data_IF_909357124732
#
_entry.id   IF_909357124732
#
_cell.length_a   1.000
_cell.length_b   1.000
_cell.length_c   1.000
_cell.angle_alpha   90.00
_cell.angle_beta   90.00
_cell.angle_gamma   90.00
#
_symmetry.space_group_name_H-M   'P 1'
#
loop_
_entity.id
_entity.type
_entity.pdbx_description
1 polymer ?
#
# COMPACT_ATOMS: atom_id res chain seq x y z
N UNK A 1 -7.06 16.18 25.86
CA UNK A 1 -7.77 16.67 24.46
C UNK A 1 -6.45 17.45 23.91
N UNK A 2 -6.86 18.68 24.39
CA UNK A 2 -5.38 19.65 24.38
C UNK A 2 -4.27 19.18 24.10
N UNK A 3 -3.79 18.61 24.93
CA UNK A 3 -2.38 18.12 24.73
C UNK A 3 -2.18 16.81 23.62
N UNK A 4 -3.26 16.04 23.09
CA UNK A 4 -2.95 15.32 22.08
C UNK A 4 -2.92 16.48 20.58
N UNK A 5 -3.97 17.03 20.79
CA UNK A 5 -3.43 18.38 19.83
C UNK A 5 -2.40 19.16 19.67
N UNK A 6 -1.78 19.55 20.56
CA UNK A 6 -0.87 20.15 20.93
C UNK A 6 0.32 19.03 20.19
N UNK A 7 0.69 18.08 20.44
CA UNK A 7 0.94 16.68 20.04
C UNK A 7 1.08 16.87 18.19
N UNK A 8 0.06 16.90 18.05
CA UNK A 8 -0.41 16.50 16.51
C UNK A 8 -0.04 17.63 15.55
N UNK A 9 -0.39 19.01 16.15
CA UNK A 9 0.27 20.27 15.34
C UNK A 9 2.00 20.65 15.67
N UNK A 10 2.03 20.19 17.04
CA UNK A 10 3.76 19.79 16.45
C UNK A 10 4.71 18.89 15.57
N UNK A 11 4.03 17.91 15.75
CA UNK A 11 4.76 16.86 14.55
C UNK A 11 4.09 17.19 12.88
N UNK A 12 3.20 18.21 12.92
CA UNK A 12 3.06 18.86 11.64
C UNK A 12 3.90 19.57 11.23
N UNK A 13 3.98 20.51 12.58
CA UNK A 13 5.47 21.72 12.11
C UNK A 13 6.64 20.87 11.99
N UNK A 14 7.02 20.09 12.79
CA UNK A 14 8.28 19.43 12.55
C UNK A 14 8.31 18.84 11.30
N UNK A 15 7.08 18.14 10.65
CA UNK A 15 7.44 17.97 9.30
C UNK A 15 7.81 18.58 8.12
N UNK A 16 7.34 19.54 8.88
CA UNK A 16 7.45 20.85 7.25
C UNK A 16 8.57 21.75 7.75
N UNK A 17 9.53 21.66 8.86
CA UNK A 17 10.81 21.97 9.35
C UNK A 17 11.53 20.75 8.45
N UNK A 18 11.31 19.62 8.81
CA UNK A 18 12.53 18.40 7.93
C UNK A 18 12.24 18.46 6.13
N UNK A 19 10.66 19.13 5.80
CA UNK A 19 11.06 19.39 4.53
C UNK A 19 11.45 20.62 4.10
N UNK A 20 12.28 21.35 4.66
CA UNK A 20 12.70 22.83 4.60
C UNK A 20 13.90 22.27 4.80
N UNK A 21 14.51 21.62 6.03
CA UNK A 21 15.92 21.79 5.90
C UNK A 21 16.48 20.39 4.97
N UNK A 22 15.70 19.42 4.58
CA UNK A 22 16.30 17.77 3.23
C UNK A 22 16.85 17.48 4.62
N UNK A 23 17.06 16.97 5.81
CA UNK A 23 17.81 16.75 6.73
C UNK A 23 16.22 15.66 7.21
N UNK A 24 16.03 14.65 7.00
CA UNK A 24 15.35 13.06 7.60
C UNK A 24 16.54 12.50 7.91
N UNK A 25 16.44 12.37 8.99
CA UNK A 25 16.97 11.36 10.07
C UNK A 25 16.22 10.12 10.85
N UNK A 26 14.77 10.11 10.45
CA UNK A 26 14.04 9.46 10.88
C UNK A 26 12.62 9.83 10.96
N UNK A 27 11.88 10.79 9.74
CA UNK A 27 10.78 10.70 9.85
C UNK A 27 10.19 10.57 8.47
N UNK A 28 10.26 9.72 7.91
CA UNK A 28 8.56 9.37 7.24
C UNK A 28 8.64 7.69 6.87
N UNK A 29 7.29 7.42 7.11
CA UNK A 29 7.05 5.63 6.87
C UNK A 29 6.55 5.37 5.80
N UNK A 30 6.78 6.71 4.88
CA UNK A 30 6.95 6.03 3.40
C UNK A 30 8.40 6.15 2.87
N UNK A 31 9.23 4.75 3.22
CA UNK A 31 10.30 4.61 2.51
C UNK A 31 9.97 4.16 1.02
N UNK A 32 9.45 5.22 -0.09
CA UNK A 32 9.54 4.68 -1.48
C UNK A 32 10.87 3.82 -1.78
N UNK A 33 10.92 2.69 -1.55
CA UNK A 33 12.02 1.66 -1.73
C UNK A 33 11.98 1.33 -3.50
N UNK A 34 12.10 1.96 -4.35
CA UNK A 34 12.36 2.45 -5.72
C UNK A 34 13.02 0.13 -5.81
N UNK A 35 13.72 -0.34 -4.93
CA UNK A 35 14.11 -1.35 -5.38
C UNK A 35 13.36 -2.26 -5.08
N UNK A 36 12.40 -3.19 -5.69
CA UNK A 36 11.96 -4.50 -6.10
C UNK A 36 12.33 -5.89 -5.37
N UNK A 37 13.25 -5.81 -5.31
CA UNK A 37 14.11 -6.76 -4.89
C UNK A 37 14.05 -6.70 -2.96
N UNK A 38 14.00 -5.41 -2.62
CA UNK A 38 14.57 -5.21 -0.94
C UNK A 38 13.47 -6.41 -0.52
N UNK A 39 14.43 -6.65 0.85
CA UNK A 39 13.93 -7.31 1.87
C UNK A 39 13.30 -6.67 3.41
N UNK A 40 13.11 -5.37 2.66
CA UNK A 40 13.10 -4.86 4.22
C UNK A 40 11.04 -4.73 4.50
N UNK A 41 10.32 -4.37 5.49
CA UNK A 41 9.21 -4.47 5.76
C UNK A 41 8.68 -3.66 5.30
N UNK A 42 9.16 -2.15 5.43
CA UNK A 42 8.54 -0.98 5.44
C UNK A 42 8.85 -0.68 3.52
N UNK A 43 9.39 -1.59 2.80
CA UNK A 43 9.44 -1.39 1.21
C UNK A 43 8.36 -1.24 0.90
N UNK A 44 7.71 -0.16 0.43
CA UNK A 44 6.67 0.03 -0.92
C UNK A 44 6.78 0.28 -2.13
N UNK A 45 5.97 -0.62 -2.89
CA UNK A 45 5.97 -0.94 -3.73
C UNK A 45 4.86 0.72 -4.62
N UNK A 46 4.22 1.23 -4.18
CA UNK A 46 3.48 2.62 -4.13
C UNK A 46 3.23 3.21 -3.01
N UNK A 47 3.69 4.43 -2.81
CA UNK A 47 2.85 5.37 -1.78
C UNK A 47 2.09 5.92 -1.86
N UNK A 48 1.31 6.03 -2.83
CA UNK A 48 0.07 6.91 -3.19
C UNK A 48 -1.16 5.93 -1.46
N UNK A 49 -1.64 4.17 -1.56
CA UNK A 49 -2.13 4.05 -1.46
C UNK A 49 -1.97 4.25 0.48
N UNK A 50 -0.70 4.49 1.14
CA UNK A 50 -0.48 4.75 1.99
C UNK A 50 -0.31 6.38 2.70
N UNK A 51 -0.16 7.11 1.48
CA UNK A 51 -0.48 8.85 1.96
C UNK A 51 -1.97 8.49 2.23
N UNK A 52 -2.66 8.30 1.51
CA UNK A 52 -4.23 8.41 1.30
C UNK A 52 -4.54 7.50 2.69
N UNK A 53 -3.96 6.37 2.95
CA UNK A 53 -4.32 6.07 4.46
C UNK A 53 -3.74 6.59 5.68
N UNK A 54 -2.69 6.84 5.28
CA UNK A 54 -2.10 8.68 6.83
C UNK A 54 -3.57 9.55 6.27
N UNK A 55 -3.86 9.83 5.49
CA UNK A 55 -4.71 11.21 5.41
C UNK A 55 -6.03 10.91 6.23
N UNK A 56 -6.26 9.26 5.76
CA UNK A 56 -7.91 8.85 6.55
C UNK A 56 -7.57 8.75 8.08
N UNK A 57 -6.46 8.33 8.52
CA UNK A 57 -5.90 8.01 10.34
C UNK A 57 -5.88 9.47 10.65
N UNK A 58 -5.23 10.92 9.87
CA UNK A 58 -5.80 12.12 10.51
C UNK A 58 -6.97 12.11 10.66
N UNK A 59 -8.07 12.52 9.81
CA UNK A 59 -9.27 12.47 10.15
C UNK A 59 -10.23 11.90 10.84
N UNK A 60 -9.39 10.61 11.19
CA UNK A 60 -10.57 9.43 12.11
C UNK A 60 -9.89 10.10 13.33
N UNK A 61 -8.29 10.71 13.74
CA UNK A 61 -8.29 11.54 14.78
C UNK A 61 -9.03 12.43 15.19
N UNK A 62 -9.72 13.61 14.10
CA UNK A 62 -10.06 14.63 14.59
C UNK A 62 -11.48 14.92 14.26
N UNK A 63 -12.54 13.63 14.02
CA UNK A 63 -13.84 13.17 14.49
C UNK A 63 -14.23 13.45 15.51
N UNK A 64 -13.51 12.98 16.43
CA UNK A 64 -13.85 13.32 18.19
C UNK A 64 -13.65 14.87 18.26
N UNK A 65 -12.87 15.61 17.25
CA UNK A 65 -12.84 17.31 17.82
C UNK A 65 -14.03 17.68 17.25
N UNK A 66 -13.94 17.45 16.40
CA UNK A 66 -15.34 18.28 15.38
C UNK A 66 -16.65 17.89 15.44
N UNK A 67 -16.83 16.72 15.56
CA UNK A 67 -18.09 16.13 15.74
C UNK A 67 -18.40 15.94 17.14
N UNK A 68 -19.52 16.84 17.93
CA UNK A 68 -19.76 16.93 19.43
C UNK A 68 -21.18 15.74 19.69
N UNK A 69 -21.45 15.11 18.52
CA UNK A 69 -22.48 13.94 18.61
C UNK A 69 -22.20 13.06 18.78
N UNK A 70 -21.88 11.79 19.47
CA UNK A 70 -21.60 10.31 19.89
C UNK A 70 -22.03 9.32 19.13
N UNK A 71 -23.34 9.52 18.45
CA UNK A 71 -24.28 8.77 17.07
C UNK A 71 -23.76 9.00 16.04
N UNK A 72 -23.56 10.20 15.87
CA UNK A 72 -22.76 11.00 14.14
C UNK A 72 -21.35 10.39 14.48
N UNK A 73 -20.43 10.78 15.62
CA UNK A 73 -19.25 10.13 15.62
C UNK A 73 -18.85 8.75 15.39
N UNK A 74 -20.06 8.11 16.13
CA UNK A 74 -19.78 6.54 15.85
C UNK A 74 -20.06 5.62 14.27
N UNK A 75 -20.97 6.51 13.43
CA UNK A 75 -21.12 6.68 11.80
C UNK A 75 -20.14 6.97 11.36
N UNK A 76 -19.39 8.12 11.46
CA UNK A 76 -18.06 8.96 10.97
C UNK A 76 -16.66 7.42 11.45
N UNK A 77 -16.54 7.03 12.11
CA UNK A 77 -15.85 6.52 12.49
C UNK A 77 -15.90 5.45 11.50
N UNK A 78 -16.65 4.16 11.46
CA UNK A 78 -17.46 3.00 10.90
C UNK A 78 -17.45 3.47 9.37
N UNK A 79 -17.65 4.84 8.79
CA UNK A 79 -16.99 4.96 7.44
C UNK A 79 -15.81 5.00 7.34
N UNK A 80 -14.96 5.86 8.09
CA UNK A 80 -13.74 6.18 7.84
C UNK A 80 -12.91 4.63 7.67
N UNK A 81 -12.83 3.73 8.58
CA UNK A 81 -12.10 2.46 9.12
C UNK A 81 -12.73 1.66 7.68
N UNK A 82 -13.94 1.78 7.21
CA UNK A 82 -14.56 1.00 6.10
C UNK A 82 -13.19 1.19 4.91
N UNK A 83 -13.11 2.60 4.69
CA UNK A 83 -12.58 3.01 3.71
C UNK A 83 -11.03 3.05 3.76
N UNK A 84 -10.72 2.54 4.90
CA UNK A 84 -9.24 2.32 5.55
C UNK A 84 -9.30 1.12 4.93
N UNK A 85 -10.09 0.29 5.75
CA UNK A 85 -9.88 -1.50 5.67
C UNK A 85 -9.76 -1.64 3.97
N UNK A 86 -10.47 -1.14 2.84
CA UNK A 86 -10.86 -1.32 1.58
C UNK A 86 -9.47 -0.65 1.20
N UNK A 87 -8.94 0.58 1.43
CA UNK A 87 -7.34 0.89 0.93
C UNK A 87 -6.39 -0.15 1.06
N UNK A 88 -6.34 -1.12 2.17
CA UNK A 88 -5.24 -1.92 2.61
C UNK A 88 -5.38 -2.95 2.15
N UNK A 89 -6.75 -3.45 1.40
CA UNK A 89 -7.39 -4.79 0.85
C UNK A 89 -6.87 -4.53 -0.23
N UNK A 90 -7.56 -3.32 -0.94
CA UNK A 90 -7.63 -3.47 -2.99
C UNK A 90 -6.08 -3.33 -3.42
N UNK A 91 -5.22 -2.73 -2.52
CA UNK A 91 -4.22 -2.04 -3.20
C UNK A 91 -2.61 -2.33 -2.65
N UNK A 92 -2.54 -3.16 -1.50
CA UNK A 92 -2.26 -3.86 -0.62
C UNK A 92 -0.35 -3.31 -1.36
N UNK A 93 -0.14 -2.08 -0.08
CA UNK A 93 0.89 -1.36 -0.95
C UNK A 93 2.48 -1.59 -0.92
N UNK A 94 2.96 -2.74 0.34
CA UNK A 94 3.71 -3.33 0.63
C UNK A 94 4.54 -4.74 -0.54
N UNK A 95 5.84 -4.35 -0.81
CA UNK A 95 6.23 -5.19 -1.48
C UNK A 95 6.11 -6.50 -0.79
N UNK A 96 6.42 -6.91 0.32
CA UNK A 96 6.61 -7.72 1.41
C UNK A 96 4.81 -8.41 1.78
N UNK A 97 4.38 -9.23 1.48
CA UNK A 97 3.21 -10.14 1.39
C UNK A 97 2.79 -10.33 3.03
N UNK A 98 3.58 -10.34 4.08
CA UNK A 98 3.39 -10.48 5.37
C UNK A 98 3.01 -9.43 5.88
N UNK A 99 3.60 -8.13 5.48
CA UNK A 99 3.56 -7.53 5.95
C UNK A 99 1.96 -6.91 5.73
N UNK A 100 1.90 -6.87 4.54
CA UNK A 100 0.03 -6.43 3.49
C UNK A 100 -0.57 -7.15 4.30
N UNK A 101 -0.50 -8.34 5.00
CA UNK A 101 -1.53 -9.37 5.61
C UNK A 101 -1.55 -8.80 7.02
N UNK A 102 -0.70 -8.21 7.50
CA UNK A 102 -0.63 -7.38 8.99
C UNK A 102 -1.68 -6.57 8.64
N UNK A 103 -1.10 -5.49 8.04
CA UNK A 103 -1.93 -3.93 7.59
C UNK A 103 -3.43 -4.49 7.28
N UNK A 104 -3.89 -5.40 6.31
CA UNK A 104 -5.02 -6.06 6.21
C UNK A 104 -5.88 -5.99 7.69
N UNK A 105 -5.31 -7.52 8.21
CA UNK A 105 -5.92 -7.37 9.75
C UNK A 105 -5.96 -6.24 10.50
N UNK A 106 -5.14 -5.45 10.96
CA UNK A 106 -5.25 -4.44 11.60
C UNK A 106 -6.13 -3.33 11.27
N UNK A 107 -6.68 -3.69 9.83
CA UNK A 107 -7.46 -2.51 9.09
C UNK A 107 -9.15 -3.29 9.50
N UNK A 108 -9.04 -4.21 9.33
CA UNK A 108 -10.42 -5.04 9.76
C UNK A 108 -10.54 -5.00 10.88
N UNK A 109 -9.76 -5.61 12.19
CA UNK A 109 -9.85 -5.02 13.59
C UNK A 109 -10.31 -3.90 13.35
N UNK A 110 -9.92 -2.70 12.51
CA UNK A 110 -10.87 -1.27 13.84
C UNK A 110 -11.77 -1.15 13.05
N UNK A 111 -12.54 -1.56 11.60
CA UNK A 111 -13.70 -1.99 11.53
C UNK A 111 -14.74 -2.42 12.28
N UNK A 112 -14.08 -3.61 13.26
CA UNK A 112 -14.63 -4.56 14.29
C UNK A 112 -15.07 -3.76 15.18
N UNK A 113 -14.16 -3.02 16.04
CA UNK A 113 -13.81 -2.15 16.89
C UNK A 113 -14.71 -0.74 16.41
N UNK A 114 -15.04 -0.35 15.52
CA UNK A 114 -16.12 0.55 14.72
C UNK A 114 -17.82 0.07 14.90
N UNK A 115 -17.64 -1.06 14.11
CA UNK A 115 -19.19 -1.83 14.48
C UNK A 115 -19.42 -1.92 15.88
N UNK A 116 -18.74 -2.32 16.82
CA UNK A 116 -18.96 -2.45 17.97
C UNK A 116 -18.97 -1.24 18.94
N UNK A 117 -18.63 -0.27 18.57
CA UNK A 117 -18.97 1.29 19.10
C UNK A 117 -20.31 1.95 18.43
N UNK A 118 -20.29 1.64 16.84
CA UNK A 118 -22.51 1.40 16.63
C UNK A 118 -22.91 0.93 17.49
N UNK A 119 -22.79 -0.29 18.22
CA UNK A 119 -24.17 -1.19 18.66
C UNK A 119 -23.85 -0.56 19.72
N UNK A 120 -22.84 0.15 20.42
CA UNK A 120 -22.83 0.37 22.10
C UNK A 120 -23.25 1.82 22.09
N UNK A 121 -23.47 2.25 20.79
CA UNK A 121 -24.15 4.04 20.91
C UNK A 121 -25.50 4.19 20.27
N UNK A 122 -26.00 3.77 19.86
CA UNK A 122 -27.09 3.08 19.38
C UNK A 122 -28.15 2.36 20.12
N UNK A 123 -27.53 1.32 21.28
CA UNK A 123 -28.19 0.78 21.93
C UNK A 123 -30.18 -0.01 21.98
N UNK A 124 -29.69 -0.55 20.15
CA UNK A 124 -30.75 -1.17 19.68
C UNK A 124 -31.92 -2.29 20.65
N UNK A 125 -33.28 -1.53 20.67
CA UNK A 125 -33.71 -2.24 21.49
C UNK A 125 -33.28 -2.36 23.14
N UNK A 126 -32.45 -1.94 23.87
CA UNK A 126 -32.51 -2.03 25.16
C UNK A 126 -33.22 -0.92 26.12
N UNK A 127 -33.64 -1.68 27.20
CA UNK A 127 -34.54 -0.45 28.31
C UNK A 127 -32.90 -0.04 29.09
N UNK A 128 -33.44 1.28 29.99
CA UNK A 128 -32.39 2.18 30.65
C UNK A 128 -32.03 1.38 31.96
N UNK A 129 -32.67 0.25 32.15
CA UNK A 129 -32.58 -0.39 33.38
C UNK A 129 -31.48 -1.33 33.29
N UNK A 130 -30.96 -1.61 32.21
CA UNK A 130 -30.15 -2.74 31.49
C UNK A 130 -28.93 -2.58 30.96
N UNK A 131 -28.32 -0.90 30.57
CA UNK A 131 -27.15 -0.02 30.26
C UNK A 131 -25.97 -0.36 30.38
N UNK A 132 -25.65 -0.65 31.37
CA UNK A 132 -24.92 -1.24 32.36
C UNK A 132 -24.87 -2.98 31.52
N UNK A 133 -25.32 -3.59 31.87
CA UNK A 133 -24.92 -5.00 31.12
C UNK A 133 -24.84 -5.18 29.91
N UNK A 134 -25.69 -3.96 29.00
CA UNK A 134 -24.98 -3.67 27.80
C UNK A 134 -23.71 -3.34 27.40
N UNK A 135 -23.42 -2.88 28.13
CA UNK A 135 -21.62 -2.45 27.97
C UNK A 135 -20.86 -3.20 28.49
N UNK A 136 -21.14 -3.92 29.33
CA UNK A 136 -20.20 -5.27 30.07
C UNK A 136 -20.49 -6.58 28.54
N UNK A 137 -21.60 -6.62 28.21
CA UNK A 137 -21.74 -7.58 26.91
C UNK A 137 -21.50 -7.13 25.38
N UNK A 138 -21.13 -5.30 24.84
CA UNK A 138 -19.95 -5.09 23.70
C UNK A 138 -19.07 -4.66 24.27
N UNK A 139 -18.15 -5.25 25.69
CA UNK A 139 -16.72 -5.03 25.80
C UNK A 139 -16.23 -6.22 25.61
N UNK A 140 -17.31 -7.48 26.31
CA UNK A 140 -16.97 -8.72 25.54
C UNK A 140 -16.94 -8.69 24.06
N UNK A 141 -17.97 -8.55 23.37
CA UNK A 141 -17.89 -8.81 22.32
C UNK A 141 -16.89 -8.02 21.52
N UNK A 142 -16.80 -6.91 21.56
CA UNK A 142 -14.99 -6.35 20.97
C UNK A 142 -14.19 -6.84 21.36
N UNK A 143 -13.69 -7.23 22.28
CA UNK A 143 -12.36 -8.21 22.77
C UNK A 143 -12.49 -9.62 21.85
N UNK A 144 -13.36 -10.50 22.11
CA UNK A 144 -13.50 -11.49 21.89
C UNK A 144 -13.43 -11.50 19.88
N UNK A 145 -14.14 -10.57 19.39
CA UNK A 145 -14.30 -10.64 18.29
C UNK A 145 -12.90 -10.06 17.25
N UNK A 146 -12.10 -9.09 17.95
CA UNK A 146 -10.89 -8.69 17.69
C UNK A 146 -10.04 -10.04 17.03
N UNK A 147 -9.54 -10.55 17.27
CA UNK A 147 -8.25 -11.96 16.97
C UNK A 147 -9.26 -13.02 15.57
N UNK A 148 -10.62 -12.85 15.72
CA UNK A 148 -11.40 -13.23 14.14
C UNK A 148 -11.09 -12.43 13.38
N UNK A 149 -11.85 -11.23 13.58
CA UNK A 149 -11.73 -9.59 12.67
C UNK A 149 -10.28 -9.37 12.19
N UNK A 150 -9.21 -9.86 13.04
CA UNK A 150 -7.68 -9.68 12.40
C UNK A 150 -7.76 -10.61 11.48
N UNK A 151 -7.83 -11.87 11.75
CA UNK A 151 -7.89 -13.02 10.78
C UNK A 151 -8.01 -13.20 10.05
N UNK A 152 -9.66 -12.58 9.70
CA UNK A 152 -10.19 -12.11 8.63
C UNK A 152 -9.53 -11.15 7.62
N UNK A 153 -9.05 -10.28 7.74
CA UNK A 153 -8.29 -9.02 6.90
C UNK A 153 -6.99 -10.16 7.00
N UNK A 154 -6.08 -10.33 7.35
CA UNK A 154 -5.35 -11.27 6.84
C UNK A 154 -5.58 -11.97 6.07
N UNK A 155 -6.23 -13.13 6.00
CA UNK A 155 -6.74 -14.34 5.24
C UNK A 155 -7.15 -13.10 3.94
N UNK A 156 -8.37 -12.64 3.73
CA UNK A 156 -8.66 -11.51 2.58
C UNK A 156 -7.29 -10.83 1.78
N UNK A 157 -6.40 -10.19 2.65
CA UNK A 157 -5.45 -9.45 1.96
C UNK A 157 -4.75 -10.65 1.31
N UNK A 158 -4.29 -11.62 1.98
CA UNK A 158 -3.32 -13.21 1.14
C UNK A 158 -3.85 -13.28 -0.35
N UNK A 159 -5.81 -13.93 0.20
CA UNK A 159 -6.62 -14.63 -0.96
C UNK A 159 -6.43 -13.63 -2.00
N UNK A 160 -6.74 -12.02 -1.92
CA UNK A 160 -6.57 -10.87 -3.24
C UNK A 160 -5.29 -10.89 -4.09
N UNK A 161 -4.34 -10.85 -3.09
CA UNK A 161 -2.74 -11.05 -3.79
C UNK A 161 -2.73 -12.28 -4.31
N UNK A 162 -3.00 -13.53 -4.53
CA UNK A 162 -2.63 -14.49 -5.04
C UNK A 162 -3.68 -14.53 -6.04
N UNK A 163 -5.48 -14.00 -5.87
CA UNK A 163 -6.58 -14.44 -6.69
C UNK A 163 -6.14 -13.45 -8.21
N UNK A 164 -5.05 -12.05 -7.87
CA UNK A 164 -5.09 -11.22 -8.96
C UNK A 164 -3.85 -12.12 -9.63
N UNK A 165 -2.91 -11.90 -8.64
CA UNK A 165 -1.20 -12.74 -9.54
C UNK A 165 -1.70 -14.05 -10.67
N UNK A 166 -2.47 -14.95 -9.86
CA UNK A 166 -2.37 -15.84 -10.15
C UNK A 166 -3.80 -16.32 -11.02
N UNK A 167 -4.66 -15.15 -11.59
CA UNK A 167 -5.63 -15.23 -12.25
C UNK A 167 -4.83 -14.34 -13.60
N UNK A 168 -3.89 -13.15 -13.03
CA UNK A 168 -3.52 -12.63 -14.41
C UNK A 168 -2.24 -13.16 -15.07
N UNK A 169 -1.43 -14.43 -14.34
CA UNK A 169 -0.29 -15.23 -14.88
C UNK A 169 -1.31 -16.19 -16.16
N UNK A 170 -2.47 -17.14 -15.47
CA UNK A 170 -2.49 -18.09 -16.14
C UNK A 170 -3.48 -17.41 -16.89
N UNK A 171 -3.91 -16.30 -17.59
CA UNK A 171 -4.90 -15.37 -18.28
C UNK A 171 -3.46 -15.43 -19.43
N UNK A 172 -2.26 -14.97 -18.98
CA UNK A 172 -1.06 -14.78 -20.00
C UNK A 172 -0.64 -15.49 -20.53
N UNK A 173 -0.35 -17.26 -19.34
CA UNK A 173 0.19 -18.73 -19.86
C UNK A 173 -1.22 -18.79 -21.31
N UNK A 174 -1.99 -18.96 -21.07
CA UNK A 174 -3.36 -19.04 -21.97
C UNK A 174 -3.68 -18.09 -23.34
N UNK A 175 -3.10 -17.28 -23.46
CA UNK A 175 -3.36 -16.30 -24.40
C UNK A 175 -2.58 -16.42 -25.55
N UNK A 176 -3.53 -16.85 -26.66
CA UNK A 176 -2.87 -16.40 -28.37
C UNK A 176 -1.72 -15.69 -28.49
N UNK A 177 -0.93 -15.77 -29.16
CA UNK A 177 0.35 -15.07 -29.69
C UNK A 177 0.31 -12.98 -29.99
N UNK A 178 -0.96 -13.11 -30.86
CA UNK A 178 -1.35 -12.04 -31.46
C UNK A 178 -2.50 -11.56 -31.10
N UNK A 179 -2.88 -11.56 -30.06
CA UNK A 179 -4.20 -11.13 -28.45
C UNK A 179 -3.94 -9.74 -27.97
N UNK A 180 -4.51 -8.84 -28.34
CA UNK A 180 -3.98 -7.83 -27.18
C UNK A 180 -4.23 -7.85 -26.05
N UNK A 181 -2.74 -7.39 -25.54
CA UNK A 181 -2.92 -7.43 -24.10
C UNK A 181 -4.06 -6.89 -22.95
N UNK A 182 -4.70 -5.97 -23.47
CA UNK A 182 -5.77 -5.42 -22.48
C UNK A 182 -7.40 -6.22 -22.52
N UNK A 183 -7.38 -7.55 -23.66
CA UNK A 183 -8.54 -8.52 -23.44
C UNK A 183 -7.72 -9.21 -22.77
N UNK A 184 -6.45 -9.69 -22.69
CA UNK A 184 -5.84 -10.85 -22.23
C UNK A 184 -6.35 -10.98 -20.20
N UNK A 185 -5.47 -9.49 -20.27
CA UNK A 185 -5.94 -9.20 -18.53
C UNK A 185 -6.70 -8.25 -17.94
N UNK A 186 -7.56 -8.59 -18.06
CA UNK A 186 -9.28 -7.89 -17.79
C UNK A 186 -9.45 -8.31 -16.39
N UNK A 187 -8.34 -8.28 -15.55
CA UNK A 187 -8.32 -7.99 -14.07
C UNK A 187 -7.37 -7.01 -13.76
N UNK A 188 -7.00 -6.38 -14.82
CA UNK A 188 -5.88 -5.33 -14.62
C UNK A 188 -6.62 -3.85 -14.55
N UNK A 189 -6.93 -3.40 -13.79
CA UNK A 189 -7.45 -2.38 -14.18
C UNK A 189 -6.70 -0.90 -13.64
N UNK A 190 -5.51 -0.69 -12.89
CA UNK A 190 -4.18 0.36 -12.66
C UNK A 190 -3.52 -0.17 -12.97
N UNK A 191 -2.04 0.80 -13.44
CA UNK A 191 -0.95 0.56 -13.16
C UNK A 191 -0.39 -0.37 -12.51
N UNK A 192 -1.20 0.14 -10.90
CA UNK A 192 -0.23 -0.44 -9.34
C UNK A 192 -0.86 -1.53 -9.30
N UNK A 193 -2.23 -2.57 -10.31
CA UNK A 193 -2.50 -3.60 -10.40
C UNK A 193 -1.28 -4.43 -10.67
N UNK A 194 -0.17 -4.00 -11.88
CA UNK A 194 0.90 -4.39 -12.85
C UNK A 194 1.94 -4.66 -11.80
N UNK A 195 2.36 -3.18 -11.05
CA UNK A 195 3.52 -3.72 -10.00
C UNK A 195 3.08 -4.80 -8.98
N UNK A 196 1.97 -5.13 -8.18
CA UNK A 196 1.40 -6.14 -7.12
C UNK A 196 1.62 -7.42 -8.16
N UNK A 197 1.32 -7.68 -9.24
CA UNK A 197 1.24 -8.64 -10.12
C UNK A 197 2.97 -9.36 -10.48
N UNK A 198 3.59 -8.17 -10.56
CA UNK A 198 4.98 -8.09 -11.06
C UNK A 198 6.14 -8.44 -9.69
N UNK A 199 5.39 -8.30 -8.45
CA UNK A 199 6.55 -9.27 -7.19
C UNK A 199 6.52 -10.76 -7.57
N UNK A 200 5.54 -11.30 -8.25
CA UNK A 200 6.00 -12.70 -8.52
C UNK A 200 7.25 -12.94 -9.32
N UNK A 201 8.32 -12.12 -9.30
CA UNK A 201 9.58 -12.08 -9.68
C UNK A 201 10.27 -12.41 -8.12
N UNK A 202 9.91 -12.49 -7.06
CA UNK A 202 10.66 -12.21 -5.91
C UNK A 202 10.47 -13.71 -5.71
N UNK A 203 10.58 -14.97 -6.34
CA UNK A 203 11.05 -15.90 -5.78
C UNK A 203 12.66 -16.01 -6.39
N UNK A 204 13.28 -16.48 -5.37
CA UNK A 204 14.56 -16.54 -4.75
C UNK A 204 15.18 -18.00 -4.89
N UNK A 205 15.64 -18.99 -5.86
CA UNK A 205 16.20 -20.16 -6.20
C UNK A 205 17.53 -20.10 -4.90
N UNK A 206 18.48 -18.90 -5.20
CA UNK A 206 19.72 -19.12 -4.17
C UNK A 206 19.47 -17.85 -3.20
N UNK A 207 20.96 -17.72 -2.19
CA UNK A 207 20.43 -16.08 -1.71
C UNK A 207 21.01 -15.18 -2.42
N UNK A 208 21.57 -15.08 -3.59
CA UNK A 208 21.81 -14.05 -4.66
C UNK A 208 21.01 -14.26 -5.87
N UNK A 209 20.46 -15.22 -6.36
CA UNK A 209 19.84 -15.68 -7.99
C UNK A 209 18.37 -15.88 -7.86
N UNK A 210 17.54 -15.26 -8.41
CA UNK A 210 16.44 -15.15 -8.91
C UNK A 210 16.45 -16.35 -9.69
N UNK A 211 14.82 -17.19 -9.32
CA UNK A 211 14.07 -17.64 -10.66
C UNK A 211 13.65 -17.24 -11.34
N UNK A 212 14.56 -18.00 -12.35
CA UNK A 212 14.63 -17.31 -14.28
C UNK A 212 13.44 -17.55 -14.59
N UNK A 213 12.32 -18.73 -14.13
CA UNK A 213 11.02 -18.54 -14.94
C UNK A 213 10.41 -18.02 -14.06
N UNK A 214 10.62 -17.38 -13.03
CA UNK A 214 9.55 -15.97 -12.35
C UNK A 214 9.73 -14.56 -12.98
N UNK A 215 11.20 -14.42 -13.47
CA UNK A 215 11.30 -13.26 -13.83
C UNK A 215 11.44 -12.95 -15.30
N UNK A 216 11.08 -14.03 -15.74
CA UNK A 216 10.63 -14.01 -17.11
C UNK A 216 9.16 -13.96 -17.07
N UNK A 217 8.73 -14.39 -16.48
CA UNK A 217 6.80 -14.10 -16.28
C UNK A 217 6.63 -12.51 -15.31
N UNK A 218 7.20 -12.25 -14.53
CA UNK A 218 7.13 -10.59 -14.43
C UNK A 218 7.81 -10.05 -15.49
N UNK A 219 8.59 -10.00 -16.40
CA UNK A 219 8.90 -9.24 -17.69
C UNK A 219 7.56 -9.14 -18.47
N UNK A 220 7.46 -10.64 -18.91
CA UNK A 220 5.69 -10.35 -19.57
C UNK A 220 4.58 -9.66 -19.13
N UNK A 221 4.39 -9.67 -17.90
CA UNK A 221 3.08 -8.98 -17.16
C UNK A 221 3.61 -7.24 -16.96
N UNK A 222 5.19 -7.33 -17.08
CA UNK A 222 4.74 -5.84 -17.26
C UNK A 222 5.29 -5.01 -18.82
N UNK A 223 5.56 -5.68 -19.46
CA UNK A 223 5.48 -5.64 -21.00
C UNK A 223 4.47 -5.45 -21.13
N UNK A 224 3.12 -6.19 -20.83
CA UNK A 224 1.47 -6.56 -20.73
C UNK A 224 1.12 -4.91 -20.42
N UNK A 225 2.05 -4.59 -19.16
CA UNK A 225 1.32 -3.24 -18.53
C UNK A 225 1.76 -1.97 -19.25
N UNK A 226 2.66 -1.65 -19.67
CA UNK A 226 3.76 -1.17 -20.90
C UNK A 226 2.11 -1.08 -21.84
N UNK A 227 1.99 -1.82 -22.94
CA UNK A 227 1.52 -1.66 -23.57
C UNK A 227 -0.08 -1.60 -23.31
N UNK A 228 -0.52 -1.78 -21.84
CA UNK A 228 -1.85 -1.39 -21.68
C UNK A 228 -2.43 0.33 -20.85
N UNK A 229 -0.62 0.56 -20.35
CA UNK A 229 -0.69 2.23 -20.07
C UNK A 229 0.27 2.67 -20.58
N UNK A 230 0.17 3.04 -21.66
CA UNK A 230 1.19 3.09 -22.78
C UNK A 230 1.97 5.34 -22.43
N UNK A 231 0.59 6.13 -21.85
CA UNK A 231 0.74 7.17 -21.42
C UNK A 231 1.29 7.16 -19.75
N UNK A 232 1.23 6.11 -18.79
CA UNK A 232 1.47 6.29 -17.62
C UNK A 232 3.18 6.23 -17.48
N UNK A 233 3.32 7.44 -16.78
CA UNK A 233 4.82 7.62 -15.95
C UNK A 233 5.36 6.43 -15.22
N UNK A 234 4.34 6.44 -14.50
CA UNK A 234 4.51 5.37 -13.49
C UNK A 234 4.66 3.44 -13.71
N UNK A 235 4.03 2.80 -15.08
CA UNK A 235 4.22 2.30 -15.36
C UNK A 235 5.94 1.79 -16.33
N UNK A 236 6.09 3.11 -17.27
CA UNK A 236 7.56 3.23 -17.68
C UNK A 236 8.61 3.48 -16.76
N UNK A 237 8.58 3.82 -15.26
CA UNK A 237 9.14 4.02 -14.48
C UNK A 237 9.31 2.85 -13.47
N UNK A 238 8.07 2.10 -13.67
CA UNK A 238 8.56 0.39 -12.82
C UNK A 238 9.44 -0.42 -13.62
N UNK A 239 9.18 0.07 -15.22
CA UNK A 239 9.52 -1.14 -16.09
C UNK A 239 11.24 -0.75 -15.71
N UNK A 240 11.60 0.84 -16.01
CA UNK A 240 12.95 1.28 -15.51
C UNK A 240 13.86 0.62 -13.99
N UNK A 241 12.71 0.77 -13.38
CA UNK A 241 13.24 0.20 -12.35
C UNK A 241 13.16 -1.36 -12.24
N UNK A 242 12.61 -2.29 -12.54
CA UNK A 242 12.56 -3.54 -12.68
C UNK A 242 14.40 -4.02 -14.14
N UNK A 243 14.11 -3.31 -14.96
CA UNK A 243 15.33 -3.32 -15.47
C UNK A 243 16.60 -3.03 -15.24
N UNK A 244 17.20 -2.27 -13.83
CA UNK A 244 17.92 -2.20 -13.21
C UNK A 244 18.29 -2.76 -11.94
N UNK A 245 16.87 -3.14 -11.15
CA UNK A 245 17.72 -4.23 -10.00
C UNK A 245 16.95 -5.57 -10.35
N UNK A 246 16.24 -6.20 -10.97
CA UNK A 246 15.86 -7.34 -11.32
C UNK A 246 17.08 -7.81 -12.78
N UNK A 247 17.20 -6.95 -13.60
CA UNK A 247 17.61 -7.54 -15.04
C UNK A 247 19.14 -6.93 -14.81
N UNK A 248 19.67 -6.80 -14.28
CA UNK A 248 21.00 -5.52 -13.67
C UNK A 248 21.81 -4.96 -15.13
N UNK A 249 20.53 -4.56 -16.19
CA UNK A 249 20.82 -3.56 -17.26
C UNK A 249 20.61 -1.93 -16.34
N UNK A 250 21.15 -1.52 -16.33
CA UNK A 250 21.27 -0.18 -15.28
C UNK A 250 20.77 1.00 -16.61
N UNK A 251 22.02 1.00 -17.38
CA UNK A 251 22.23 1.58 -18.88
C UNK A 251 21.09 1.97 -19.35
N UNK A 252 20.13 0.88 -19.65
CA UNK A 252 19.18 0.62 -20.48
C UNK A 252 17.91 1.03 -19.75
N UNK A 253 17.80 0.82 -17.90
CA UNK A 253 16.97 1.51 -17.42
C UNK A 253 17.30 3.24 -16.74
N UNK A 254 18.32 3.32 -16.71
CA UNK A 254 18.09 4.76 -16.93
C UNK A 254 17.64 5.67 -17.82
N UNK A 255 17.98 5.08 -18.97
CA UNK A 255 17.07 5.72 -20.28
C UNK A 255 15.74 5.22 -20.20
N UNK A 256 15.30 4.46 -19.56
CA UNK A 256 13.75 4.58 -19.58
C UNK A 256 13.42 5.51 -18.34
N UNK A 257 14.07 5.48 -17.30
CA UNK A 257 13.74 6.70 -15.97
C UNK A 257 13.21 8.32 -16.94
N UNK A 258 14.23 8.01 -17.96
CA UNK A 258 14.24 9.70 -18.33
C UNK A 258 13.24 9.77 -19.31
N UNK A 259 12.86 8.68 -20.11
CA UNK A 259 11.78 8.99 -20.56
C UNK A 259 10.48 9.00 -19.96
N UNK A 260 10.01 8.37 -18.79
CA UNK A 260 9.26 8.96 -17.81
C UNK A 260 9.07 10.42 -17.32
N UNK A 261 10.35 11.01 -17.49
CA UNK A 261 10.27 12.38 -16.88
C UNK A 261 9.49 13.19 -18.14
N UNK A 262 9.38 12.43 -19.54
CA UNK A 262 8.94 13.70 -20.29
C UNK A 262 6.82 13.19 -20.38
N UNK A 263 6.71 12.38 -19.80
CA UNK A 263 5.50 11.81 -19.59
C UNK A 263 3.86 12.68 -18.62
N UNK A 264 4.77 13.35 -17.83
CA UNK A 264 4.15 14.54 -16.92
C UNK A 264 3.84 13.49 -15.68
N UNK A 265 5.10 13.12 -15.30
CA UNK A 265 4.56 12.21 -13.91
C UNK A 265 4.21 12.92 -12.82
N UNK A 266 2.95 12.24 -11.95
CA UNK A 266 2.76 12.72 -10.61
C UNK A 266 3.97 13.06 -9.38
N UNK A 267 3.69 13.90 -8.56
CA UNK A 267 4.10 14.28 -7.39
C UNK A 267 5.11 12.94 -6.86
N UNK A 268 4.72 11.94 -6.91
CA UNK A 268 4.71 10.80 -6.10
C UNK A 268 6.05 9.85 -7.30
N UNK A 269 5.86 9.71 -8.68
CA UNK A 269 6.18 9.68 -10.01
C UNK A 269 7.85 10.00 -9.79
N UNK A 270 7.76 11.78 -9.39
CA UNK A 270 8.88 12.30 -9.58
C UNK A 270 9.91 12.53 -7.96
N UNK A 271 9.39 12.25 -7.11
CA UNK A 271 9.67 11.79 -6.13
C UNK A 271 10.56 10.42 -5.63
N UNK A 272 10.08 9.47 -6.53
CA UNK A 272 10.61 8.15 -6.98
C UNK A 272 11.85 8.50 -8.00
N UNK A 273 11.79 9.14 -9.07
CA UNK A 273 13.04 9.61 -9.70
C UNK A 273 13.77 10.39 -8.89
N UNK A 274 13.97 11.03 -8.05
CA UNK A 274 14.63 11.78 -6.95
C UNK A 274 15.15 10.61 -6.28
N UNK A 275 14.83 9.83 -5.35
CA UNK A 275 15.06 8.39 -4.78
C UNK A 275 16.17 7.39 -5.73
N UNK A 276 15.81 7.73 -6.74
CA UNK A 276 16.71 6.88 -7.52
C UNK A 276 18.03 7.58 -7.93
N UNK A 277 17.56 8.87 -8.55
CA UNK A 277 18.84 9.73 -8.85
C UNK A 277 19.57 10.06 -7.43
N UNK A 278 19.52 9.73 -5.93
CA UNK A 278 20.24 9.57 -5.54
C UNK A 278 20.86 8.53 -4.91
N UNK A 279 20.10 7.16 -5.25
CA UNK A 279 20.91 5.90 -4.96
C UNK A 279 21.75 6.14 -5.69
N UNK A 280 21.98 5.91 -7.21
CA UNK A 280 22.53 6.18 -8.35
C UNK A 280 23.94 7.07 -7.77
N UNK A 281 23.78 8.09 -7.29
CA UNK A 281 24.89 8.96 -6.79
C UNK A 281 25.83 8.71 -5.46
N UNK A 282 24.69 7.95 -4.87
CA UNK A 282 25.58 7.32 -3.52
C UNK A 282 26.49 5.99 -3.61
N UNK A 283 25.86 5.30 -4.59
CA UNK A 283 26.32 4.30 -5.21
C UNK A 283 27.44 4.10 -6.35
N UNK A 284 27.84 5.36 -6.45
CA UNK A 284 28.73 5.92 -7.32
C UNK A 284 29.90 5.78 -6.69
N UNK A 285 30.17 6.98 -4.80
CA UNK A 285 30.50 7.21 -4.49
C UNK A 285 31.08 5.95 -3.26
N UNK A 286 30.10 5.19 -2.98
CA UNK A 286 30.72 3.87 -2.58
C UNK A 286 31.51 2.90 -3.09
N UNK A 287 31.75 3.17 -4.36
CA UNK A 287 32.46 2.72 -5.34
C UNK A 287 34.16 2.94 -5.64
N UNK A 288 34.16 3.76 -5.07
CA UNK A 288 35.76 5.04 -5.17
C UNK A 288 36.66 3.90 -4.21
N UNK A 289 37.96 3.31 -4.59
CA UNK A 289 38.60 2.71 -3.67
C UNK A 289 39.14 4.03 -2.39
#
# INVERSE_FOLDING_TARGET
>A
MVTLLVVNCGLCVWVTWCFKEQKFPVVWPVKVEVNLLTKRPSALGHSGPEVMAFGIKVVLTLVRVLVGYARVEAVFYLGLTLTLAWQYLRWNPHLVNWVNCLKGGVSVAMVWCSVALVLLVFHPGVKQQDMTKWADSMTLTLLSGLVPAFLLGAIASWHMIRYMTNTALTALATAKPDAPLKEICQNIESPKDVEVIARCCRVWEDRYNLDATAVNKARQVIQAGLAMFPNSAYMVLLHGNFMIDVLGVSQSGSRRIEDARKLDPNLMCRFMMFVRHQQASVGIFGRLP
#
